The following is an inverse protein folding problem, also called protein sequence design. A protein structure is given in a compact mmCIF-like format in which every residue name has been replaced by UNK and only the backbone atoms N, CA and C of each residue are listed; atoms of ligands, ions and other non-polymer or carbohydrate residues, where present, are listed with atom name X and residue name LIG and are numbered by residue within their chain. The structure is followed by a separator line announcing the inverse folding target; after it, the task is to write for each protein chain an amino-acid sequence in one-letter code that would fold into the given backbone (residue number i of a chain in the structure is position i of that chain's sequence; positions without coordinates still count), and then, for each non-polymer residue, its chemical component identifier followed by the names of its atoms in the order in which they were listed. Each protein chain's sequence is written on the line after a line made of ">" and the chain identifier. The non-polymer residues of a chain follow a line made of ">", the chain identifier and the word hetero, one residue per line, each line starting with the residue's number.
data_IF_519070727363
#
_entry.id   IF_519070727363
#
_cell.length_a   1.000
_cell.length_b   1.000
_cell.length_c   1.000
_cell.angle_alpha   90.00
_cell.angle_beta   90.00
_cell.angle_gamma   90.00
#
_symmetry.space_group_name_H-M   'P 1'
#
loop_
_entity.id
_entity.type
_entity.pdbx_description
1 polymer ?
#
# COMPACT_ATOMS: atom_id res chain seq x y z
N UNK A 1 -6.40 16.60 2.51
CA UNK A 1 -6.62 15.19 1.90
C UNK A 1 -6.30 14.15 3.01
N UNK A 2 -7.31 12.96 2.56
CA UNK A 2 -7.39 12.17 3.85
C UNK A 2 -5.94 10.97 3.44
N UNK A 3 -5.25 11.11 4.23
CA UNK A 3 -3.59 9.94 3.86
C UNK A 3 -4.39 8.52 4.23
N UNK A 4 -3.61 7.69 3.80
CA UNK A 4 -4.10 6.23 4.11
C UNK A 4 -2.57 5.37 3.97
N UNK A 5 -2.11 4.55 4.59
CA UNK A 5 -0.91 3.70 4.81
C UNK A 5 -0.62 3.19 4.08
N UNK A 6 -1.49 2.13 3.10
CA UNK A 6 -0.76 1.06 2.30
C UNK A 6 -1.64 1.45 1.23
N UNK A 7 -1.18 0.85 -0.13
CA UNK A 7 -1.80 1.27 -1.69
C UNK A 7 -2.33 -0.61 -1.41
N UNK A 8 -4.01 -0.86 -2.35
CA UNK A 8 -4.48 -1.71 -2.46
C UNK A 8 -4.00 -2.68 -3.73
N UNK A 9 -3.22 -3.42 -3.58
CA UNK A 9 -2.98 -4.51 -5.12
C UNK A 9 -3.99 -4.31 -6.09
N UNK A 10 -5.31 -4.74 -5.04
CA UNK A 10 -6.36 -5.39 -5.83
C UNK A 10 -6.68 -4.46 -6.94
N UNK A 11 -7.17 -3.06 -6.37
CA UNK A 11 -7.92 -1.79 -6.92
C UNK A 11 -6.81 -0.25 -7.02
N UNK A 12 -5.53 -0.20 -6.76
CA UNK A 12 -5.40 0.67 -6.36
C UNK A 12 -5.31 1.57 -5.44
N UNK A 13 -6.60 1.55 -4.82
CA UNK A 13 -7.23 2.34 -3.94
C UNK A 13 -6.10 2.38 -2.00
N UNK A 14 -6.04 3.90 -2.25
CA UNK A 14 -5.51 3.83 -0.02
C UNK A 14 -6.29 3.16 0.59
N UNK A 15 -5.89 2.14 1.50
CA UNK A 15 -6.40 1.32 2.87
C UNK A 15 -5.63 1.71 3.96
N UNK A 16 -6.17 1.62 5.27
CA UNK A 16 -5.75 1.76 6.15
C UNK A 16 -6.04 0.10 6.90
N UNK A 17 -6.94 -0.45 6.52
CA UNK A 17 -6.76 -1.69 7.13
C UNK A 17 -6.99 -2.64 6.06
N UNK A 18 -6.92 -4.24 6.28
CA UNK A 18 -6.42 -4.85 5.61
C UNK A 18 -5.99 -6.34 5.58
N UNK A 19 -6.16 -7.13 4.68
CA UNK A 19 -5.22 -8.47 4.69
C UNK A 19 -3.74 -7.57 4.21
N UNK A 20 -2.56 -8.38 4.59
CA UNK A 20 -1.17 -8.29 4.30
C UNK A 20 -0.81 -9.95 4.04
N UNK A 21 -0.33 -10.09 2.65
CA UNK A 21 0.22 -11.52 2.28
C UNK A 21 1.97 -11.13 2.20
N UNK A 22 2.55 -12.31 2.77
CA UNK A 22 3.68 -12.29 2.71
C UNK A 22 4.99 -11.44 2.63
N UNK A 23 4.35 -11.06 4.37
CA UNK A 23 5.23 -9.92 4.56
C UNK A 23 5.12 -8.87 3.83
N UNK A 24 4.26 -8.15 3.52
CA UNK A 24 4.02 -6.95 2.59
C UNK A 24 3.82 -6.94 1.11
N UNK A 25 4.12 -8.14 0.64
CA UNK A 25 4.12 -8.12 -1.00
C UNK A 25 2.36 -8.36 -1.43
N UNK A 26 1.27 -8.31 -0.98
CA UNK A 26 0.44 -7.78 -1.79
C UNK A 26 -0.51 -7.76 -0.57
N UNK A 27 -1.40 -6.90 -0.53
CA UNK A 27 -2.13 -5.80 0.36
C UNK A 27 -3.67 -5.42 -0.02
N UNK A 28 -4.57 -6.25 0.65
CA UNK A 28 -6.17 -5.91 -0.18
C UNK A 28 -7.21 -6.01 1.40
N UNK A 29 -7.90 -5.08 0.65
CA UNK A 29 -9.00 -4.11 2.02
C UNK A 29 -9.81 -5.42 2.66
N UNK A 30 -10.54 -6.26 2.28
CA UNK A 30 -11.41 -7.12 2.02
C UNK A 30 -11.46 -8.87 1.79
N UNK A 31 -12.14 -9.07 3.56
CA UNK A 31 -11.64 -10.92 2.95
C UNK A 31 -12.25 -11.34 1.50
N UNK A 32 -12.89 -11.01 1.15
CA UNK A 32 -13.69 -11.52 -0.45
C UNK A 32 -12.45 -11.32 -1.24
N UNK A 33 -11.70 -10.33 -1.45
CA UNK A 33 -10.02 -9.91 -2.05
C UNK A 33 -9.18 -10.97 -1.64
N UNK A 34 -9.34 -11.29 -0.31
CA UNK A 34 -8.27 -11.93 0.51
C UNK A 34 -8.58 -13.26 -0.07
N UNK A 35 -9.58 -13.55 -0.13
CA UNK A 35 -10.11 -15.37 -0.60
C UNK A 35 -9.51 -15.37 -2.24
N UNK A 36 -10.39 -14.46 -3.33
CA UNK A 36 -9.97 -14.76 -4.61
C UNK A 36 -8.23 -14.77 -4.62
N UNK A 37 -7.46 -13.89 -4.05
CA UNK A 37 -5.96 -13.87 -3.68
C UNK A 37 -5.71 -15.38 -3.48
N UNK A 38 -5.84 -15.77 -2.61
CA UNK A 38 -5.29 -16.95 -2.22
C UNK A 38 -5.88 -18.48 -2.87
N UNK A 39 -6.90 -17.81 -3.47
CA UNK A 39 -7.41 -19.37 -4.81
C UNK A 39 -6.79 -18.97 -5.88
N UNK A 40 -6.29 -18.24 -6.09
CA UNK A 40 -5.64 -17.29 -7.02
C UNK A 40 -3.71 -18.20 -7.26
N UNK A 41 -3.58 -18.41 -5.83
CA UNK A 41 -2.45 -19.36 -5.94
C UNK A 41 -2.55 -20.58 -5.91
N UNK A 42 -4.14 -21.24 -6.36
CA UNK A 42 -4.14 -22.79 -6.31
C UNK A 42 -3.93 -23.06 -4.57
N UNK A 43 -4.45 -22.32 -3.39
CA UNK A 43 -4.61 -22.47 -2.20
C UNK A 43 -6.06 -22.52 -2.01
N UNK A 44 -6.54 -23.49 -1.18
CA UNK A 44 -7.84 -23.18 -0.53
C UNK A 44 -8.21 -22.53 0.88
N UNK A 45 -9.36 -21.78 0.69
CA UNK A 45 -9.12 -20.68 1.78
C UNK A 45 -9.86 -20.98 3.31
N UNK A 46 -10.38 -22.17 2.98
CA UNK A 46 -10.57 -22.65 4.78
C UNK A 46 -9.95 -23.14 5.47
N UNK A 47 -8.63 -24.05 4.39
CA UNK A 47 -7.57 -24.67 4.98
C UNK A 47 -6.27 -23.31 5.57
N UNK A 48 -6.54 -22.95 4.64
CA UNK A 48 -5.44 -21.89 4.64
C UNK A 48 -5.59 -20.57 5.90
N UNK A 49 -7.09 -20.12 6.06
CA UNK A 49 -7.58 -19.08 7.95
C UNK A 49 -6.80 -20.51 9.02
N UNK A 50 -7.18 -21.90 8.86
CA UNK A 50 -6.77 -22.22 9.50
C UNK A 50 -5.53 -22.60 10.40
N UNK A 51 -4.94 -21.76 9.67
CA UNK A 51 -3.12 -21.34 9.80
C UNK A 51 -2.68 -20.29 10.09
N UNK A 52 -3.87 -19.55 10.75
CA UNK A 52 -3.63 -18.24 11.32
C UNK A 52 -3.06 -18.18 12.29
N UNK A 53 -1.80 -17.42 13.54
CA UNK A 53 -1.14 -17.28 14.46
C UNK A 53 -0.70 -18.43 14.64
N UNK A 54 -0.16 -19.33 13.20
CA UNK A 54 0.89 -20.59 13.18
C UNK A 54 2.25 -19.93 12.69
N UNK A 55 2.95 -20.92 13.01
CA UNK A 55 4.06 -20.65 12.10
C UNK A 55 4.36 -21.00 10.27
N UNK A 56 2.68 -21.35 9.78
CA UNK A 56 2.78 -21.35 8.78
C UNK A 56 1.81 -20.31 7.88
N UNK A 57 1.70 -19.58 8.73
CA UNK A 57 0.71 -18.19 8.51
C UNK A 57 1.81 -17.57 7.55
N UNK A 58 0.91 -16.87 6.40
CA UNK A 58 1.50 -16.41 5.14
C UNK A 58 0.50 -15.02 4.90
N UNK A 59 -0.42 -14.95 5.55
CA UNK A 59 -1.17 -13.55 5.43
C UNK A 59 -2.28 -13.22 6.74
N UNK A 60 -2.03 -11.88 6.84
CA UNK A 60 -3.44 -11.86 8.23
C UNK A 60 -3.84 -10.39 7.77
N UNK A 61 -4.70 -10.55 8.86
CA UNK A 61 -5.62 -8.91 8.80
C UNK A 61 -5.04 -8.15 9.61
N UNK A 62 -4.72 -6.96 9.50
CA UNK A 62 -4.26 -5.86 10.61
C UNK A 62 -5.09 -4.44 10.27
N UNK A 63 -4.57 -3.41 11.04
CA UNK A 63 -4.83 -2.22 11.09
C UNK A 63 -3.68 -1.26 10.86
N UNK A 64 -3.81 -0.06 9.99
CA UNK A 64 -2.21 0.45 9.91
C UNK A 64 -2.96 1.95 10.67
N UNK A 65 -2.34 2.27 12.14
CA UNK A 65 -2.36 3.94 12.12
C UNK A 65 -1.34 4.70 12.42
N UNK A 66 -0.63 3.99 11.67
CA UNK A 66 1.10 4.58 11.23
C UNK A 66 1.24 4.55 9.84
N UNK A 67 1.16 6.01 9.71
CA UNK A 67 0.90 6.43 8.16
C UNK A 67 2.72 6.85 7.79
N UNK A 68 3.31 5.66 7.11
CA UNK A 68 4.99 5.81 6.23
C UNK A 68 5.21 7.58 6.08
N UNK A 69 5.88 8.85 6.72
CA UNK A 69 6.01 9.63 5.93
C UNK A 69 6.35 9.70 4.51
N UNK A 70 6.84 8.59 4.25
CA UNK A 70 7.86 9.14 3.11
C UNK A 70 6.91 8.49 1.87
N UNK A 71 6.18 7.74 1.98
CA UNK A 71 5.03 7.71 1.01
C UNK A 71 3.50 7.41 1.40
N UNK A 72 2.64 8.48 1.00
CA UNK A 72 1.50 8.47 1.52
C UNK A 72 0.57 8.10 0.07
N UNK A 73 -0.66 7.71 0.22
CA UNK A 73 -1.53 7.33 -0.43
C UNK A 73 -2.96 8.03 -0.04
N UNK A 74 -3.55 8.54 -1.24
CA UNK A 74 -5.10 9.12 -0.76
C UNK A 74 -6.32 7.71 -1.27
N UNK A 75 -7.20 8.21 -1.49
CA UNK A 75 -8.64 6.83 -1.47
C UNK A 75 -8.47 6.41 -2.95
N UNK A 76 -7.93 7.46 -4.12
CA UNK A 76 -7.80 6.89 -4.95
C UNK A 76 -6.83 6.33 -5.40
N UNK A 77 -5.56 6.13 -4.36
CA UNK A 77 -4.00 5.55 -4.91
C UNK A 77 -3.04 6.46 -5.22
N UNK A 78 -3.08 7.86 -5.35
CA UNK A 78 -2.24 8.43 -5.75
C UNK A 78 -1.31 8.48 -4.92
N UNK A 79 -0.09 8.66 -5.44
CA UNK A 79 1.09 8.84 -4.53
C UNK A 79 1.77 9.78 -3.96
N UNK A 80 1.73 10.49 -2.71
CA UNK A 80 2.24 11.85 -2.06
C UNK A 80 3.55 11.43 -1.39
N UNK A 81 4.62 12.34 -1.97
CA UNK A 81 5.61 13.23 -0.69
C UNK A 81 5.53 13.91 0.05
N UNK A 82 6.53 14.13 0.90
CA UNK A 82 6.38 15.28 1.80
C UNK A 82 7.26 16.94 0.96
N UNK A 83 6.52 18.18 0.73
CA UNK A 83 7.50 19.18 0.17
C UNK A 83 8.42 19.61 1.35
N UNK A 84 9.90 19.58 1.01
CA UNK A 84 10.91 19.78 1.57
C UNK A 84 10.65 20.75 1.69
N UNK A 85 10.66 22.38 1.43
CA UNK A 85 10.46 23.39 1.52
C UNK A 85 9.40 23.81 2.84
N UNK A 86 8.02 23.45 1.90
CA UNK A 86 6.42 23.82 2.96
C UNK A 86 6.16 22.76 3.68
N UNK A 87 6.39 21.82 3.52
CA UNK A 87 6.27 20.61 4.32
C UNK A 87 4.36 19.84 4.02
N UNK A 88 4.01 20.78 2.73
CA UNK A 88 2.96 20.35 2.18
C UNK A 88 2.85 18.73 1.23
N UNK A 89 1.69 18.15 1.46
CA UNK A 89 1.58 16.65 0.30
C UNK A 89 1.95 17.10 -0.78
N UNK A 90 2.96 16.72 -1.73
CA UNK A 90 2.74 16.84 -3.41
C UNK A 90 2.91 15.21 -3.92
N UNK A 91 2.05 15.29 -5.14
CA UNK A 91 1.56 14.29 -5.79
C UNK A 91 3.13 14.03 -6.30
N UNK A 92 3.46 12.84 -6.46
CA UNK A 92 4.74 12.45 -7.26
C UNK A 92 4.64 12.69 -8.51
N UNK A 93 3.14 12.57 -9.33
CA UNK A 93 3.15 12.73 -11.00
C UNK A 93 3.05 14.30 -11.58
N UNK A 94 3.10 15.22 -10.44
CA UNK A 94 3.16 16.75 -10.54
C UNK A 94 4.48 17.49 -10.66
N UNK A 95 5.62 15.96 -10.09
CA UNK A 95 6.94 16.64 -10.53
C UNK A 95 7.43 18.32 -9.90
N UNK A 96 6.52 18.82 -9.01
CA UNK A 96 6.25 19.88 -8.49
C UNK A 96 5.56 20.02 -7.64
N UNK A 97 5.67 21.12 -6.50
CA UNK A 97 4.88 21.22 -5.35
C UNK A 97 4.07 22.38 -5.92
N UNK A 98 2.39 22.87 -5.86
CA UNK A 98 1.41 22.99 -6.22
C UNK A 98 1.55 24.29 -5.35
N UNK A 99 1.77 24.38 -3.68
CA UNK A 99 1.67 25.50 -3.13
C UNK A 99 2.89 26.27 -2.88
N UNK A 100 4.18 25.93 -2.87
CA UNK A 100 5.57 27.14 -2.99
C UNK A 100 6.12 26.44 -4.67
N UNK A 101 5.77 25.62 -5.01
CA UNK A 101 6.58 25.70 -6.79
C UNK A 101 7.44 25.08 -6.98
N UNK A 102 8.00 24.41 -5.40
CA UNK A 102 9.60 23.90 -5.64
C UNK A 102 9.32 22.37 -6.82
N UNK A 103 10.52 22.23 -7.27
CA UNK A 103 10.24 21.04 -8.36
C UNK A 103 11.20 19.95 -7.26
N UNK A 104 10.54 18.72 -7.53
CA UNK A 104 10.48 17.29 -7.10
C UNK A 104 11.00 16.88 -7.85
N UNK A 105 12.57 16.42 -6.98
CA UNK A 105 13.12 15.06 -7.53
C UNK A 105 12.80 13.83 -7.63
N UNK A 106 12.92 13.18 -8.15
CA UNK A 106 11.58 11.84 -7.84
C UNK A 106 12.96 10.69 -8.53
N UNK A 107 13.59 10.50 -8.08
CA UNK A 107 14.94 9.28 -7.85
C UNK A 107 13.68 8.19 -8.32
N UNK A 108 13.53 7.77 -9.91
CA UNK A 108 13.18 6.73 -10.20
C UNK A 108 14.36 5.52 -9.65
N UNK A 109 14.05 4.77 -8.75
CA UNK A 109 14.66 3.51 -8.55
C UNK A 109 13.99 2.76 -9.52
N UNK A 110 14.52 2.71 -11.00
CA UNK A 110 13.95 1.83 -12.26
C UNK A 110 13.85 0.24 -11.16
N UNK A 111 13.76 -1.19 -11.04
CA UNK A 111 13.87 -2.04 -10.83
C UNK A 111 14.66 -2.60 -11.67
N UNK A 112 16.18 -2.95 -11.16
CA UNK A 112 17.05 -3.94 -12.05
C UNK A 112 16.30 -5.17 -12.25
N UNK A 113 16.12 -5.01 -13.84
CA UNK A 113 15.91 -6.16 -14.36
C UNK A 113 17.49 -6.98 -14.66
N UNK A 114 17.22 -7.89 -12.95
CA UNK A 114 18.29 -9.02 -12.89
C UNK A 114 17.56 -10.86 -13.51
#
# INVERSE_FOLDING_TARGET
>A
MKKYARKSDFNGKGINQGYIFNDGQYYCQTEKQAKEYVESKGFNWKEEKQKFNTKNEWFYFTLWEEIDTEELFDIEGNVYTTCVECNEPVNLELKKCESCFTSIYIITLSPSKT
#
